data_IF_576839819291
#
_entry.id   IF_576839819291
#
_cell.length_a   1.000
_cell.length_b   1.000
_cell.length_c   1.000
_cell.angle_alpha   90.00
_cell.angle_beta   90.00
_cell.angle_gamma   90.00
#
_symmetry.space_group_name_H-M   'P 1'
#
loop_
_entity.id
_entity.type
_entity.pdbx_description
1 polymer ?
#
# COMPACT_ATOMS: atom_id res chain seq x y z
N UNK A 1 -2.48 -1.51 2.41
CA UNK A 1 -2.02 -2.80 2.75
C UNK A 1 -2.08 -3.59 1.68
N UNK A 2 -1.44 -4.74 0.88
CA UNK A 2 -1.45 -5.51 -0.29
C UNK A 2 -1.79 -7.06 0.09
N UNK A 3 -2.59 -7.40 -0.48
CA UNK A 3 -2.61 -8.69 -0.35
C UNK A 3 -3.41 -9.94 -1.70
N UNK A 4 -2.58 -10.78 -2.28
CA UNK A 4 -2.73 -11.77 -3.17
C UNK A 4 -2.19 -12.96 -3.26
N UNK A 5 -2.89 -13.75 -4.44
CA UNK A 5 -1.90 -15.23 -4.29
C UNK A 5 -0.71 -14.83 -4.85
N UNK A 6 0.13 -15.64 -4.62
CA UNK A 6 2.21 -15.64 -4.86
C UNK A 6 2.21 -15.81 -6.14
N UNK A 7 2.78 -14.46 -6.61
CA UNK A 7 2.69 -15.07 -7.83
C UNK A 7 4.53 -13.94 -8.18
N UNK A 8 5.22 -14.71 -8.80
CA UNK A 8 6.55 -13.74 -9.50
C UNK A 8 6.32 -12.64 -10.29
N UNK A 9 7.26 -12.00 -9.24
CA UNK A 9 7.43 -10.41 -10.30
C UNK A 9 6.31 -9.46 -9.79
N UNK A 10 5.55 -9.77 -8.32
CA UNK A 10 4.62 -8.71 -8.35
C UNK A 10 5.14 -7.89 -6.59
N UNK A 11 6.26 -8.24 -5.82
CA UNK A 11 7.53 -7.33 -5.44
C UNK A 11 7.57 -6.28 -6.55
N UNK A 12 8.31 -6.76 -7.59
CA UNK A 12 9.59 -5.97 -8.29
C UNK A 12 8.54 -4.89 -8.91
N UNK A 13 7.41 -5.45 -9.34
CA UNK A 13 5.94 -4.52 -10.11
C UNK A 13 5.47 -2.98 -9.32
N UNK A 14 5.81 -3.68 -7.77
CA UNK A 14 5.16 -2.15 -6.84
C UNK A 14 6.02 -1.28 -6.75
N UNK A 15 7.25 -2.21 -6.41
CA UNK A 15 8.75 -0.84 -6.78
C UNK A 15 9.35 -0.73 -7.17
N UNK A 16 8.87 -1.22 -8.61
CA UNK A 16 9.15 -0.14 -9.88
C UNK A 16 7.68 0.87 -10.44
N UNK A 17 7.12 0.30 -9.96
CA UNK A 17 5.52 1.63 -10.24
C UNK A 17 5.61 2.49 -9.30
N UNK A 18 5.90 2.25 -7.98
CA UNK A 18 6.80 3.42 -7.69
C UNK A 18 7.81 4.17 -7.50
N UNK A 19 8.85 3.61 -7.95
CA UNK A 19 9.84 3.90 -8.65
C UNK A 19 10.41 5.17 -9.97
N UNK A 20 9.35 4.13 -10.65
CA UNK A 20 8.99 4.62 -11.76
C UNK A 20 8.20 6.43 -11.75
N UNK A 21 7.62 6.15 -10.95
CA UNK A 21 6.68 7.46 -10.69
C UNK A 21 7.38 8.73 -9.67
N UNK A 22 8.99 8.12 -9.13
CA UNK A 22 9.41 9.35 -8.27
C UNK A 22 9.55 8.94 -7.37
N UNK A 23 8.76 7.96 -6.87
CA UNK A 23 8.59 7.58 -5.26
C UNK A 23 9.60 7.36 -4.70
N UNK A 24 9.80 7.52 -3.05
CA UNK A 24 11.15 7.35 -2.70
C UNK A 24 10.45 6.26 -1.76
N UNK A 25 10.75 4.94 -1.69
CA UNK A 25 10.33 4.08 -0.58
C UNK A 25 11.35 4.35 0.83
N UNK A 26 10.25 4.31 1.57
CA UNK A 26 11.15 4.68 3.70
C UNK A 26 10.64 3.58 3.71
N UNK A 27 9.65 2.57 3.77
CA UNK A 27 9.54 1.35 4.41
C UNK A 27 8.42 0.30 3.76
N UNK A 28 9.49 -0.79 4.30
CA UNK A 28 8.56 -2.14 3.23
C UNK A 28 9.14 -3.63 3.57
N UNK A 29 8.15 -3.73 4.23
CA UNK A 29 7.57 -5.26 4.34
C UNK A 29 6.82 -5.95 3.49
N UNK A 30 6.86 -7.17 3.78
CA UNK A 30 6.67 -8.53 3.07
C UNK A 30 6.56 -9.83 3.93
N UNK A 31 5.57 -10.48 3.35
CA UNK A 31 5.16 -12.01 4.07
C UNK A 31 4.50 -13.02 3.32
N UNK A 32 4.95 -13.81 3.25
CA UNK A 32 4.38 -14.81 2.45
C UNK A 32 3.89 -16.74 3.16
N UNK A 33 2.83 -16.60 3.37
CA UNK A 33 2.24 -18.07 3.59
C UNK A 33 1.03 -18.25 3.18
N UNK A 34 1.04 -19.11 2.12
CA UNK A 34 0.20 -18.98 1.19
C UNK A 34 -0.55 -17.97 0.45
N UNK A 35 -0.60 -16.83 0.50
CA UNK A 35 -0.86 -16.03 0.46
C UNK A 35 -0.06 -14.64 -0.01
N UNK A 36 0.34 -14.03 -0.13
CA UNK A 36 1.50 -13.23 -0.35
C UNK A 36 1.08 -11.62 0.23
N UNK A 37 1.55 -11.34 1.48
CA UNK A 37 1.38 -9.94 2.07
C UNK A 37 2.59 -8.70 1.67
N UNK A 38 2.33 -7.47 1.79
CA UNK A 38 3.17 -6.38 1.45
C UNK A 38 2.62 -4.93 2.01
N UNK A 39 3.10 -4.79 2.98
CA UNK A 39 3.11 -3.23 2.97
C UNK A 39 4.44 -2.66 2.75
N UNK A 40 4.52 -1.16 2.14
CA UNK A 40 5.06 -0.54 1.34
C UNK A 40 4.73 0.94 1.59
N UNK A 41 5.36 2.03 2.23
CA UNK A 41 5.36 3.07 2.47
C UNK A 41 6.19 4.23 1.50
N UNK A 42 5.94 5.24 1.14
CA UNK A 42 6.76 5.69 0.42
C UNK A 42 6.63 7.27 0.28
N UNK A 43 7.62 8.28 0.36
CA UNK A 43 7.55 9.81 0.22
C UNK A 43 6.67 10.28 -1.08
N UNK A 44 5.76 11.25 -0.63
CA UNK A 44 5.41 11.89 -2.01
C UNK A 44 5.86 13.28 -2.57
N UNK A 45 6.75 13.97 -1.82
CA UNK A 45 8.05 14.81 -2.17
C UNK A 45 8.00 14.85 -4.05
N UNK A 46 8.17 14.47 -4.88
CA UNK A 46 8.83 13.69 -5.88
C UNK A 46 7.60 12.81 -6.88
N UNK A 47 6.93 12.51 -6.28
CA UNK A 47 5.70 11.91 -6.43
C UNK A 47 5.07 12.57 -7.95
N UNK A 48 5.33 11.89 -8.59
CA UNK A 48 4.28 12.13 -10.07
C UNK A 48 2.85 12.34 -10.36
N UNK A 49 2.39 11.42 -9.68
CA UNK A 49 1.00 10.88 -9.67
C UNK A 49 0.12 11.57 -8.91
N UNK A 50 -0.61 12.56 -9.15
CA UNK A 50 -1.33 13.36 -7.55
C UNK A 50 -2.22 12.14 -7.17
N UNK A 51 -2.36 12.53 -5.53
CA UNK A 51 -3.39 12.05 -4.50
C UNK A 51 -4.29 11.31 -5.11
N UNK A 52 -4.97 12.11 -5.48
CA UNK A 52 -6.60 11.37 -6.16
C UNK A 52 -6.41 10.87 -7.67
N UNK A 53 -5.35 10.16 -7.98
CA UNK A 53 -5.42 9.88 -9.39
C UNK A 53 -4.32 8.16 -8.87
N UNK A 54 -3.42 8.45 -7.76
CA UNK A 54 -2.63 7.80 -7.07
C UNK A 54 -3.44 6.10 -7.16
N UNK A 55 -4.38 5.67 -6.69
CA UNK A 55 -4.91 4.80 -6.59
C UNK A 55 -5.80 4.15 -7.72
N UNK A 56 -6.33 4.59 -8.74
CA UNK A 56 -6.75 4.22 -9.54
C UNK A 56 -5.68 3.70 -11.18
N UNK A 57 -4.90 4.72 -10.72
CA UNK A 57 -3.28 4.57 -11.43
C UNK A 57 -2.47 3.24 -11.14
N UNK A 58 -2.45 2.60 -9.46
CA UNK A 58 -2.18 1.40 -8.83
C UNK A 58 -3.14 0.41 -9.02
N UNK A 59 -4.68 0.36 -9.34
CA UNK A 59 -5.34 -0.38 -9.62
C UNK A 59 -5.11 -0.96 -10.95
N UNK A 60 -4.95 0.34 -11.85
CA UNK A 60 -5.16 -0.11 -13.69
C UNK A 60 -3.76 -0.84 -14.14
N UNK A 61 -2.92 -0.07 -12.94
CA UNK A 61 -1.49 -0.41 -13.85
C UNK A 61 -0.98 -1.85 -12.74
N UNK A 62 -1.11 -2.35 -12.00
CA UNK A 62 -0.75 -3.24 -10.80
C UNK A 62 -1.43 -4.35 -10.72
N UNK A 63 -2.79 -3.42 -9.82
CA UNK A 63 -3.71 -4.46 -8.91
C UNK A 63 -4.24 -5.45 -9.80
N UNK A 64 -4.89 -4.91 -10.63
CA UNK A 64 -5.79 -5.90 -11.54
C UNK A 64 -5.21 -7.24 -12.43
N UNK A 65 -3.72 -6.81 -12.99
CA UNK A 65 -2.86 -8.37 -12.90
C UNK A 65 -2.66 -8.61 -12.07
N UNK A 66 -2.36 -8.70 -10.89
CA UNK A 66 -2.26 -9.39 -10.07
C UNK A 66 -3.34 -9.89 -9.28
N UNK A 67 -4.66 -9.64 -9.12
CA UNK A 67 -5.49 -9.75 -8.90
C UNK A 67 -5.65 -9.49 -7.13
N UNK A 68 -4.58 -8.52 -6.66
CA UNK A 68 -4.77 -7.83 -5.66
C UNK A 68 -5.70 -7.20 -4.78
N UNK A 69 -5.80 -7.70 -3.37
CA UNK A 69 -6.63 -7.08 -2.43
C UNK A 69 -5.90 -6.01 -1.76
N UNK A 70 -6.09 -4.78 -2.04
CA UNK A 70 -5.04 -3.44 -1.32
C UNK A 70 -5.97 -2.34 -0.93
N UNK A 71 -5.14 -1.74 -0.09
CA UNK A 71 -5.94 -0.44 0.41
C UNK A 71 -4.44 0.74 0.19
N UNK A 72 -4.70 1.90 -0.15
CA UNK A 72 -3.99 3.20 0.14
C UNK A 72 -3.87 3.84 0.81
N UNK A 73 -3.30 4.62 1.90
CA UNK A 73 -3.58 5.77 3.13
C UNK A 73 -2.49 6.87 2.97
N UNK A 74 -2.65 8.23 2.63
CA UNK A 74 -2.43 9.46 3.40
C UNK A 74 -1.90 9.62 4.78
N UNK A 75 -0.57 9.64 4.92
CA UNK A 75 0.04 9.81 6.14
C UNK A 75 -0.68 11.11 6.56
N UNK A 76 -1.17 12.07 6.20
CA UNK A 76 -1.52 13.11 6.32
C UNK A 76 -3.40 13.01 7.03
N UNK A 77 -3.43 11.62 6.70
CA UNK A 77 -5.38 11.85 7.19
C UNK A 77 -4.43 11.04 8.77
N UNK A 78 -5.18 11.94 9.42
CA UNK A 78 -6.10 11.41 11.23
C UNK A 78 -7.24 10.76 11.19
N UNK A 79 -6.95 9.52 11.60
CA UNK A 79 -7.64 8.65 11.55
C UNK A 79 -8.93 8.53 12.83
N UNK A 80 -9.91 8.63 12.19
CA UNK A 80 -11.39 9.29 13.40
C UNK A 80 -11.37 7.86 14.61
N UNK A 81 -10.87 7.57 15.73
CA UNK A 81 -10.58 6.94 16.73
C UNK A 81 -11.75 7.20 17.77
N UNK A 82 -12.69 5.58 17.83
CA UNK A 82 -13.81 5.88 19.20
C UNK A 82 -12.72 4.83 19.72
N UNK A 83 -13.01 5.58 20.77
CA UNK A 83 -12.40 4.30 22.60
C UNK A 83 -13.35 3.81 23.25
N UNK A 84 -13.73 2.59 22.85
CA UNK A 84 -14.43 2.28 24.23
C UNK A 84 -14.39 1.39 25.31
N UNK A 85 -14.76 1.69 26.32
CA UNK A 85 -14.21 1.34 27.74
C UNK A 85 -15.09 0.94 28.75
N UNK A 86 -15.11 -0.16 29.21
CA UNK A 86 -16.19 -0.98 29.87
C UNK A 86 -15.57 -0.19 31.79
N UNK A 87 -15.55 -1.46 32.62
CA UNK A 87 -15.58 -1.91 34.04
C UNK A 87 -14.13 -2.03 34.07
N UNK A 88 -12.68 -2.00 33.10
CA UNK A 88 -11.23 -2.25 33.73
C UNK A 88 -10.42 -1.09 32.94
N UNK A 89 -9.95 0.11 33.62
CA UNK A 89 -8.89 0.51 33.34
C UNK A 89 -7.54 0.08 33.55
N UNK A 90 -6.84 -0.39 32.61
CA UNK A 90 -5.57 -0.59 32.70
C UNK A 90 -4.90 -1.98 32.32
#
# INVERSE_FOLDING_TARGET
>A
MISCPDQQGTISSVTNFIGSHGGNITDLDEHTNHVFFMRVAWELSEFRIPDGQTAEAFQSNIADQYSMEWSLHFSSHTPKMAVFVSTLSH
#
